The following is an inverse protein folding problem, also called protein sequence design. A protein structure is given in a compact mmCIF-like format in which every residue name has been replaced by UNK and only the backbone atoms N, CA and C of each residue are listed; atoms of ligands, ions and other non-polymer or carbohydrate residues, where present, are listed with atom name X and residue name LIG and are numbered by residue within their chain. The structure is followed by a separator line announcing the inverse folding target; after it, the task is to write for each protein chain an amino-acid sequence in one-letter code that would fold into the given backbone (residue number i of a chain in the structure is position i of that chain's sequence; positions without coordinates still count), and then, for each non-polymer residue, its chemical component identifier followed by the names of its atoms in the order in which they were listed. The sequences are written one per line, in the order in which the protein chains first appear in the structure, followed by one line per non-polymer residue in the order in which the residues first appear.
data_IF_955103207987
#
_entry.id   IF_955103207987
#
_cell.length_a   1.000
_cell.length_b   1.000
_cell.length_c   1.000
_cell.angle_alpha   90.00
_cell.angle_beta   90.00
_cell.angle_gamma   90.00
#
_symmetry.space_group_name_H-M   'P 1'
#
loop_
_entity.id
_entity.type
_entity.pdbx_description
1 polymer ?
#
# COMPACT_ATOMS: atom_id res chain seq x y z
N UNK A 1 -18.78 1.79 -16.29
CA UNK A 1 -19.08 0.75 -16.21
C UNK A 1 -19.56 -0.62 -16.57
N UNK A 2 -19.72 -1.45 -17.30
CA UNK A 2 -20.37 -2.27 -18.19
C UNK A 2 -21.60 -3.23 -18.04
N UNK A 3 -21.63 -3.19 -16.46
CA UNK A 3 -22.90 -3.52 -15.60
C UNK A 3 -22.94 -5.08 -15.22
N UNK A 4 -21.82 -5.51 -15.63
CA UNK A 4 -21.39 -6.97 -15.20
C UNK A 4 -20.61 -7.37 -14.23
N UNK A 5 -20.74 -8.03 -13.10
CA UNK A 5 -19.75 -8.47 -12.26
C UNK A 5 -18.54 -9.30 -13.02
N UNK A 6 -17.13 -8.39 -12.41
CA UNK A 6 -16.03 -9.32 -13.05
C UNK A 6 -16.18 -10.95 -12.28
N UNK A 7 -15.86 -11.74 -13.20
CA UNK A 7 -15.72 -13.65 -12.56
C UNK A 7 -13.85 -13.21 -11.78
N UNK A 8 -14.52 -14.14 -10.61
CA UNK A 8 -12.88 -14.31 -10.06
C UNK A 8 -12.00 -14.83 -10.42
N UNK A 9 -11.68 -15.51 -11.44
CA UNK A 9 -10.82 -16.39 -12.43
C UNK A 9 -10.45 -15.10 -13.48
N UNK A 10 -11.33 -14.13 -14.05
CA UNK A 10 -10.67 -12.90 -14.75
C UNK A 10 -10.11 -12.39 -14.09
N UNK A 11 -10.69 -12.10 -12.88
CA UNK A 11 -9.51 -11.00 -11.74
C UNK A 11 -8.17 -11.49 -11.20
N UNK A 12 -8.16 -12.67 -11.24
CA UNK A 12 -6.71 -13.60 -10.76
C UNK A 12 -5.87 -13.27 -12.45
N UNK A 13 -6.68 -13.78 -13.09
CA UNK A 13 -5.84 -13.68 -14.74
C UNK A 13 -5.42 -12.08 -14.91
N UNK A 14 -6.10 -11.27 -14.71
CA UNK A 14 -5.54 -9.45 -15.10
C UNK A 14 -4.71 -9.14 -14.08
N UNK A 15 -4.78 -9.75 -12.77
CA UNK A 15 -4.05 -9.51 -11.69
C UNK A 15 -2.28 -9.99 -12.19
N UNK A 16 -2.20 -11.44 -11.98
CA UNK A 16 -1.03 -12.26 -12.79
C UNK A 16 -0.56 -11.89 -14.04
N UNK A 17 -1.20 -11.22 -14.76
CA UNK A 17 -0.65 -10.37 -16.02
C UNK A 17 0.18 -8.72 -15.61
N UNK A 18 -0.21 -8.51 -14.12
CA UNK A 18 -0.05 -7.06 -13.99
C UNK A 18 -0.40 -6.15 -14.37
N UNK A 19 -2.11 -6.23 -14.93
CA UNK A 19 -2.57 -5.15 -15.04
C UNK A 19 -3.51 -4.30 -14.18
N UNK A 20 -3.50 -5.28 -12.82
CA UNK A 20 -4.05 -4.79 -11.74
C UNK A 20 -3.28 -3.36 -11.08
N UNK A 21 -4.70 -2.26 -10.93
CA UNK A 21 -4.02 -1.29 -10.75
C UNK A 21 -4.75 -0.88 -9.37
N UNK A 22 -4.65 0.65 -9.02
CA UNK A 22 -5.77 1.38 -7.24
C UNK A 22 -6.37 2.19 -8.20
N UNK A 23 -7.62 2.49 -7.79
CA UNK A 23 -8.44 3.77 -7.81
C UNK A 23 -8.29 4.43 -6.51
N UNK A 24 -8.71 5.53 -6.21
CA UNK A 24 -8.79 5.88 -4.66
C UNK A 24 -10.36 6.93 -4.74
N UNK A 25 -10.66 6.20 -4.04
CA UNK A 25 -12.09 6.35 -3.59
C UNK A 25 -12.33 7.26 -2.78
N UNK A 26 -11.92 7.23 -1.38
CA UNK A 26 -12.20 8.10 -0.67
C UNK A 26 -10.75 8.38 0.27
N UNK A 27 -11.03 9.91 0.85
CA UNK A 27 -9.50 9.97 2.04
C UNK A 27 -10.33 9.89 3.13
N UNK A 28 -10.00 9.17 4.05
CA UNK A 28 -9.95 9.30 5.68
C UNK A 28 -9.19 9.95 6.56
N UNK A 29 -9.11 10.81 7.44
CA UNK A 29 -8.79 11.21 8.02
C UNK A 29 -9.19 11.25 9.94
N UNK A 30 -8.29 11.35 10.56
CA UNK A 30 -8.51 11.45 12.10
C UNK A 30 -8.87 12.77 12.76
N UNK A 31 -9.91 12.78 13.34
CA UNK A 31 -10.57 13.79 14.10
C UNK A 31 -11.07 14.21 15.06
N UNK A 32 -11.22 15.02 16.27
CA UNK A 32 -12.06 15.57 17.55
C UNK A 32 -12.68 14.36 18.47
N UNK A 33 -13.79 13.94 16.84
CA UNK A 33 -14.85 13.26 17.12
C UNK A 33 -15.14 11.96 16.40
N UNK A 34 -14.16 11.43 16.15
CA UNK A 34 -13.79 10.29 15.36
C UNK A 34 -13.43 10.48 13.81
N UNK A 35 -13.53 9.47 12.62
CA UNK A 35 -13.26 9.56 11.29
C UNK A 35 -13.98 10.66 10.07
N UNK A 36 -13.18 11.35 9.66
CA UNK A 36 -13.77 12.52 8.66
C UNK A 36 -13.64 11.61 7.15
N UNK A 37 -14.46 11.81 6.45
CA UNK A 37 -14.36 10.95 4.92
C UNK A 37 -14.33 12.25 3.95
N UNK A 38 -13.84 12.18 3.26
CA UNK A 38 -14.01 12.83 2.10
C UNK A 38 -13.93 12.38 0.78
N UNK A 39 -14.51 13.03 -0.28
CA UNK A 39 -14.51 12.62 -1.87
C UNK A 39 -13.11 12.52 -2.22
N UNK A 40 -12.66 11.16 -3.16
CA UNK A 40 -11.73 11.39 -3.90
C UNK A 40 -11.36 12.92 -4.52
N UNK A 41 -10.36 13.64 -4.59
CA UNK A 41 -10.00 14.37 -5.94
C UNK A 41 -8.16 14.04 -6.32
N UNK A 42 -8.35 14.35 -7.78
CA UNK A 42 -7.43 14.26 -8.78
C UNK A 42 -6.09 14.88 -8.10
N UNK A 43 -5.94 15.92 -7.38
CA UNK A 43 -4.55 16.39 -6.67
C UNK A 43 -4.22 14.80 -5.14
N UNK A 44 -5.20 14.46 -4.71
CA UNK A 44 -5.29 13.38 -3.94
C UNK A 44 -4.50 12.30 -4.68
N UNK A 45 -5.00 11.80 -5.62
CA UNK A 45 -4.51 11.11 -6.46
C UNK A 45 -2.87 11.51 -6.95
N UNK A 46 -2.95 12.38 -7.22
CA UNK A 46 -1.64 13.01 -8.04
C UNK A 46 -0.30 12.06 -6.82
N UNK A 47 -0.85 13.32 -5.39
CA UNK A 47 -0.17 13.14 -4.62
C UNK A 47 0.46 11.34 -4.05
N UNK A 48 -1.10 10.73 -4.23
CA UNK A 48 -0.50 9.39 -3.77
C UNK A 48 0.22 8.62 -5.30
N UNK A 49 0.20 8.89 -6.22
CA UNK A 49 1.38 8.15 -7.09
C UNK A 49 2.88 9.34 -7.10
N UNK A 50 2.62 10.13 -6.29
CA UNK A 50 4.17 11.06 -6.37
C UNK A 50 4.97 10.54 -5.30
N UNK A 51 4.29 9.24 -4.83
CA UNK A 51 5.40 8.37 -3.32
C UNK A 51 6.88 7.73 -4.36
N UNK A 52 7.31 8.08 -3.94
CA UNK A 52 9.12 7.22 -4.49
C UNK A 52 9.44 6.58 -3.47
N UNK A 53 9.18 5.33 -3.03
CA UNK A 53 10.02 4.71 -2.23
C UNK A 53 11.14 4.55 -2.43
N UNK A 54 12.26 4.87 -1.88
CA UNK A 54 13.86 4.71 -1.50
C UNK A 54 14.06 3.24 -2.08
N UNK A 55 13.44 2.30 -0.65
CA UNK A 55 13.62 1.07 -0.01
C UNK A 55 12.49 -0.03 -0.87
N UNK A 56 12.78 -1.15 -0.52
CA UNK A 56 11.45 -2.01 -0.68
C UNK A 56 12.22 -3.31 0.53
N UNK A 57 10.75 -3.91 0.88
CA UNK A 57 11.51 -5.71 1.28
C UNK A 57 11.62 -6.47 -0.11
N UNK A 58 12.68 -7.15 0.02
CA UNK A 58 13.02 -8.53 -1.01
C UNK A 58 13.23 -9.51 -0.58
N UNK A 59 12.10 -10.32 -1.53
CA UNK A 59 12.04 -11.93 -0.92
C UNK A 59 10.72 -12.39 -1.21
N UNK A 60 10.72 -13.64 -2.27
CA UNK A 60 9.44 -14.54 -2.37
C UNK A 60 8.49 -14.72 -1.22
N UNK A 61 7.17 -14.37 -1.08
CA UNK A 61 6.08 -14.88 -0.15
C UNK A 61 6.95 -16.35 -0.44
N UNK A 62 5.87 -17.48 1.04
CA UNK A 62 5.87 -18.76 0.81
C UNK A 62 4.88 -19.39 0.08
N UNK A 63 5.48 -20.45 -0.98
CA UNK A 63 4.51 -20.99 -1.28
C UNK A 63 3.68 -21.87 -0.73
N UNK A 64 2.49 -21.95 -0.84
CA UNK A 64 1.83 -23.08 0.27
C UNK A 64 1.38 -22.68 1.75
N UNK A 65 1.80 -21.56 1.83
CA UNK A 65 1.16 -20.90 3.44
C UNK A 65 0.02 -21.39 3.58
N UNK A 66 -0.84 -22.32 4.12
CA UNK A 66 -2.31 -22.00 4.82
C UNK A 66 -2.37 -20.52 4.92
N UNK A 67 -3.53 -19.91 4.08
CA UNK A 67 -4.84 -18.93 4.33
C UNK A 67 -3.61 -17.64 3.77
N UNK A 68 -2.32 -17.73 2.96
CA UNK A 68 -1.98 -16.94 2.11
C UNK A 68 -2.56 -17.13 0.32
N UNK A 69 -3.50 -16.45 0.19
CA UNK A 69 -4.33 -16.54 -0.83
C UNK A 69 -3.78 -15.13 -1.64
N UNK A 70 -3.02 -14.41 -1.85
CA UNK A 70 -2.39 -13.18 -2.47
C UNK A 70 -1.45 -13.66 -3.45
N UNK A 71 -0.79 -14.69 -3.42
CA UNK A 71 0.17 -15.32 -5.18
C UNK A 71 -0.72 -15.43 -6.08
N UNK A 72 -2.30 -16.22 -5.86
CA UNK A 72 -3.08 -16.17 -7.07
C UNK A 72 -3.35 -14.66 -7.63
N UNK A 73 -3.84 -13.77 -7.06
CA UNK A 73 -3.49 -12.43 -7.89
C UNK A 73 -1.97 -11.48 -8.04
N UNK A 74 -0.34 -12.59 -8.05
CA UNK A 74 0.20 -11.77 -8.37
C UNK A 74 1.31 -11.24 -7.64
N UNK A 75 0.71 -11.40 -6.59
CA UNK A 75 1.50 -10.66 -5.70
C UNK A 75 2.58 -12.15 -4.72
N UNK A 76 3.33 -12.19 -5.36
CA UNK A 76 4.71 -13.00 -4.97
C UNK A 76 5.41 -12.48 -4.27
N UNK A 77 5.75 -11.75 -4.42
CA UNK A 77 7.04 -10.91 -3.38
C UNK A 77 6.70 -9.73 -2.62
N UNK A 78 7.00 -9.71 -1.19
CA UNK A 78 6.91 -9.12 -0.02
C UNK A 78 6.98 -7.45 -0.43
N UNK A 79 7.28 -6.95 -1.39
CA UNK A 79 7.13 -5.33 -1.57
C UNK A 79 5.75 -5.47 -2.56
N UNK A 80 5.20 -6.43 -2.99
CA UNK A 80 4.00 -6.32 -4.15
C UNK A 80 2.68 -5.91 -3.42
N UNK A 81 3.20 -6.57 -2.25
CA UNK A 81 2.12 -6.16 -0.88
C UNK A 81 1.29 -4.67 -0.49
N UNK A 82 2.57 -4.18 -0.58
CA UNK A 82 1.80 -2.48 -0.42
C UNK A 82 2.18 -1.59 -1.72
N UNK A 83 1.39 -0.59 -1.46
CA UNK A 83 1.53 0.66 -2.60
C UNK A 83 2.85 1.22 -2.20
N UNK A 84 3.20 2.08 -3.37
CA UNK A 84 4.79 2.51 -3.45
C UNK A 84 4.56 3.63 -2.05
N UNK A 85 3.18 4.49 -1.82
CA UNK A 85 2.51 5.42 -0.54
C UNK A 85 2.96 4.73 0.84
N UNK A 86 2.14 3.62 0.86
CA UNK A 86 2.68 3.01 2.17
C UNK A 86 4.04 2.43 2.32
N UNK A 87 5.04 1.88 1.40
CA UNK A 87 6.01 1.77 1.55
C UNK A 87 7.45 3.09 1.76
N UNK A 88 6.69 4.36 1.16
CA UNK A 88 7.13 5.41 1.80
C UNK A 88 6.81 6.00 3.09
N UNK A 89 5.62 5.61 3.79
CA UNK A 89 5.57 6.47 4.82
C UNK A 89 6.12 5.18 6.13
N UNK A 90 6.00 3.67 5.61
CA UNK A 90 6.71 2.43 6.67
C UNK A 90 8.43 3.20 6.53
N UNK A 91 8.99 2.84 5.99
CA UNK A 91 10.08 3.74 5.62
C UNK A 91 10.53 4.94 6.70
N UNK A 92 9.80 6.10 5.91
CA UNK A 92 10.41 7.30 7.20
C UNK A 92 9.66 7.23 8.06
N UNK A 93 8.55 6.80 8.59
CA UNK A 93 8.69 6.29 10.23
C UNK A 93 9.36 5.48 10.85
N UNK A 94 10.18 4.24 9.79
CA UNK A 94 11.22 3.71 11.25
C UNK A 94 12.79 4.48 10.84
N UNK A 95 12.60 5.47 9.68
CA UNK A 95 14.01 6.09 9.94
C UNK A 95 13.76 7.64 10.73
N UNK A 96 12.72 7.92 11.44
CA UNK A 96 12.62 9.07 12.22
C UNK A 96 12.39 8.52 13.65
N UNK A 97 12.29 7.47 13.70
CA UNK A 97 12.23 6.29 15.16
C UNK A 97 14.21 6.28 15.46
N UNK A 98 14.71 5.94 14.68
CA UNK A 98 16.19 6.08 14.68
C UNK A 98 16.78 7.33 15.18
N UNK A 99 16.28 8.16 14.25
CA UNK A 99 16.79 9.70 14.62
C UNK A 99 16.04 10.60 16.05
N UNK A 100 15.01 9.70 16.55
CA UNK A 100 14.47 10.35 17.58
C UNK A 100 15.44 10.26 18.68
N UNK A 101 15.66 8.60 18.90
CA UNK A 101 16.71 7.85 19.87
C UNK A 101 17.91 8.63 20.01
N UNK A 102 18.78 9.11 19.11
CA UNK A 102 19.79 9.61 18.91
C UNK A 102 19.84 11.06 19.64
N UNK A 103 18.26 11.65 19.06
CA UNK A 103 18.10 12.89 20.07
C UNK A 103 18.17 13.03 21.29
N UNK A 104 17.51 11.89 21.86
CA UNK A 104 17.10 11.71 23.29
C UNK A 104 18.44 11.11 23.47
N UNK A 105 19.28 10.73 23.40
CA UNK A 105 20.49 10.50 23.84
C UNK A 105 21.12 11.45 23.99
N UNK A 106 21.41 12.66 23.29
CA UNK A 106 22.06 13.63 23.18
C UNK A 106 21.63 14.67 23.94
N UNK A 107 20.27 14.55 24.25
CA UNK A 107 19.60 15.98 25.34
C UNK A 107 19.68 15.48 26.69
N UNK A 108 20.27 14.01 27.01
CA UNK A 108 19.95 13.29 28.29
C UNK A 108 21.82 13.50 28.89
#
# INVERSE_FOLDING_TARGET
ACGEPALGDYVKAEARAGRMGATLLAIVTDGAGGRNYYSAAPEHEQSARAAKPQWRPVGALSEGALGFGVPLYGLDEYHKLFTARQLLALTTFSDLIAAARERIRADA
#
